data_IF_699517477618
#
_entry.id   IF_699517477618
#
_cell.length_a   1.000
_cell.length_b   1.000
_cell.length_c   1.000
_cell.angle_alpha   90.00
_cell.angle_beta   90.00
_cell.angle_gamma   90.00
#
_symmetry.space_group_name_H-M   'P 1'
#
loop_
_entity.id
_entity.type
_entity.pdbx_description
1 polymer ?
#
# COMPACT_ATOMS: atom_id res chain seq x y z
N UNK A 1 -12.61 -12.90 -6.38
CA UNK A 1 -10.85 -13.05 -7.81
C UNK A 1 -10.09 -12.02 -6.90
N UNK A 2 -8.68 -12.38 -7.29
CA UNK A 2 -7.55 -11.54 -6.30
C UNK A 2 -7.92 -9.89 -7.17
N UNK A 3 -7.36 -9.08 -6.65
CA UNK A 3 -7.72 -7.76 -7.19
C UNK A 3 -6.90 -6.87 -7.84
N UNK A 4 -5.81 -7.82 -8.21
CA UNK A 4 -4.37 -7.73 -8.91
C UNK A 4 -4.25 -8.82 -9.85
N UNK A 5 -3.53 -8.56 -10.95
CA UNK A 5 -3.08 -9.24 -12.28
C UNK A 5 -1.49 -10.06 -11.93
N UNK A 6 -1.17 -11.06 -12.30
CA UNK A 6 0.29 -11.34 -12.29
C UNK A 6 1.30 -10.47 -12.74
N UNK A 7 1.09 -9.59 -13.58
CA UNK A 7 1.88 -8.38 -14.56
C UNK A 7 1.81 -7.20 -13.41
N UNK A 8 1.01 -6.89 -13.06
CA UNK A 8 0.88 -6.11 -11.93
C UNK A 8 1.09 -6.23 -10.34
N UNK A 9 1.88 -7.22 -9.83
CA UNK A 9 2.26 -7.76 -8.87
C UNK A 9 3.81 -8.10 -9.17
N UNK A 10 3.95 -8.23 -10.44
CA UNK A 10 5.37 -8.38 -11.18
C UNK A 10 6.06 -7.25 -11.27
N UNK A 11 5.22 -5.90 -11.30
CA UNK A 11 5.58 -4.76 -11.44
C UNK A 11 6.02 -4.18 -10.10
N UNK A 12 5.12 -4.63 -9.17
CA UNK A 12 5.32 -4.36 -7.15
C UNK A 12 6.62 -4.99 -6.84
N UNK A 13 6.91 -6.04 -7.41
CA UNK A 13 7.93 -6.74 -7.17
C UNK A 13 9.15 -6.54 -7.22
N UNK A 14 9.35 -5.64 -8.66
CA UNK A 14 10.19 -4.79 -9.16
C UNK A 14 10.56 -3.39 -8.19
N UNK A 15 9.58 -2.88 -8.04
CA UNK A 15 9.31 -1.80 -7.36
C UNK A 15 9.75 -1.62 -5.82
N UNK A 16 9.69 -3.06 -5.07
CA UNK A 16 10.48 -3.52 -3.83
C UNK A 16 12.16 -3.88 -3.59
N UNK A 17 11.97 -4.48 -4.94
CA UNK A 17 13.66 -4.98 -4.70
C UNK A 17 14.12 -3.22 -4.93
N UNK A 18 13.38 -2.30 -6.16
CA UNK A 18 14.43 -1.57 -6.80
C UNK A 18 14.69 -0.20 -5.21
N UNK A 19 13.39 -0.27 -4.64
CA UNK A 19 13.49 0.90 -3.25
C UNK A 19 14.14 0.43 -1.91
N UNK A 20 14.60 -1.13 -2.22
CA UNK A 20 15.14 -1.59 -0.90
C UNK A 20 16.36 -0.97 -0.75
N UNK A 21 16.98 -0.32 0.22
CA UNK A 21 16.62 -0.96 2.05
C UNK A 21 15.35 -0.03 2.45
N UNK A 22 14.53 0.92 1.49
CA UNK A 22 13.40 1.24 1.83
C UNK A 22 11.95 1.03 1.60
N UNK A 23 11.09 1.14 2.11
CA UNK A 23 9.60 0.79 2.26
C UNK A 23 9.23 1.40 0.66
N UNK A 24 8.63 0.52 -0.72
CA UNK A 24 7.81 1.31 -1.69
C UNK A 24 6.60 1.49 -1.63
N UNK A 25 6.04 1.89 -2.36
CA UNK A 25 4.64 2.48 -2.02
C UNK A 25 3.68 2.55 -3.55
N UNK A 26 2.37 2.60 -3.52
CA UNK A 26 1.48 2.26 -4.95
C UNK A 26 0.16 2.25 -4.35
N UNK A 27 -0.36 2.36 -5.55
CA UNK A 27 -1.73 2.59 -5.79
C UNK A 27 -2.16 1.91 -7.04
N UNK A 28 -3.22 0.71 -6.99
CA UNK A 28 -3.99 0.11 -8.03
C UNK A 28 -5.45 0.68 -8.05
N UNK A 29 -6.01 1.80 -9.15
CA UNK A 29 -7.31 2.09 -9.11
C UNK A 29 -7.45 0.96 -10.43
N UNK A 30 -9.24 1.04 -10.57
CA UNK A 30 -9.86 0.51 -11.20
C UNK A 30 -11.41 0.77 -11.21
N UNK A 31 -12.20 -0.79 -11.63
CA UNK A 31 -13.29 -1.21 -11.23
C UNK A 31 -12.97 -2.27 -10.42
N UNK A 32 -13.60 -2.43 -9.29
CA UNK A 32 -13.80 -3.44 -8.45
C UNK A 32 -14.90 -4.56 -9.16
N UNK A 33 -14.09 -6.00 -9.20
CA UNK A 33 -13.97 -7.12 -10.01
C UNK A 33 -13.72 -7.22 -11.83
N UNK A 34 -13.29 -5.99 -11.61
CA UNK A 34 -12.83 -6.46 -13.00
C UNK A 34 -11.30 -5.80 -13.08
N UNK A 35 -10.52 -5.91 -14.34
CA UNK A 35 -8.94 -5.28 -14.62
C UNK A 35 -8.51 -4.71 -15.72
N UNK A 36 -9.78 -4.60 -16.75
CA UNK A 36 -9.70 -3.89 -17.55
C UNK A 36 -9.60 -2.48 -17.81
N UNK A 37 -9.84 -1.60 -16.43
CA UNK A 37 -9.53 -0.10 -16.36
C UNK A 37 -8.75 -0.22 -15.33
N UNK A 38 -7.52 -0.65 -15.34
CA UNK A 38 -6.73 -0.79 -13.78
C UNK A 38 -5.92 0.26 -14.27
N UNK A 39 -5.03 1.34 -13.27
CA UNK A 39 -4.32 2.10 -13.92
C UNK A 39 -3.63 1.69 -12.57
N UNK A 40 -2.36 1.34 -12.88
CA UNK A 40 -0.78 1.01 -12.02
C UNK A 40 -0.20 2.92 -11.35
N UNK A 41 -0.15 2.92 -10.19
CA UNK A 41 0.63 4.23 -9.86
C UNK A 41 2.04 3.53 -9.10
N UNK A 42 3.21 4.01 -9.26
CA UNK A 42 4.44 3.63 -8.11
C UNK A 42 4.43 5.49 -7.62
N UNK A 43 4.10 5.31 -6.51
CA UNK A 43 4.16 6.74 -5.27
C UNK A 43 5.42 6.65 -4.65
N UNK A 44 5.58 7.94 -4.66
CA UNK A 44 6.62 8.50 -3.82
C UNK A 44 6.56 8.10 -2.40
N UNK A 45 7.82 7.80 -1.50
CA UNK A 45 7.59 7.56 -0.22
C UNK A 45 8.07 8.75 0.31
N UNK A 46 7.77 9.78 0.91
CA UNK A 46 8.14 10.76 1.77
C UNK A 46 8.42 10.88 3.27
N UNK A 47 8.22 9.52 3.66
CA UNK A 47 8.77 9.55 5.24
C UNK A 47 9.90 9.66 5.57
N UNK A 48 11.23 9.27 4.53
CA UNK A 48 12.34 9.93 5.04
C UNK A 48 12.33 11.38 5.37
N UNK A 49 11.91 12.11 4.56
CA UNK A 49 11.79 13.55 4.64
C UNK A 49 10.69 14.59 6.24
N UNK A 50 10.00 13.70 6.07
CA UNK A 50 8.82 13.60 7.40
C UNK A 50 9.86 13.74 8.83
N UNK A 51 10.36 12.41 8.42
CA UNK A 51 11.02 12.19 10.23
C UNK A 51 12.19 13.22 10.32
N UNK A 52 13.33 13.82 9.19
CA UNK A 52 14.06 14.44 9.06
C UNK A 52 13.57 16.04 9.53
N UNK A 53 12.48 16.58 9.07
CA UNK A 53 11.49 17.61 9.63
C UNK A 53 10.92 17.73 10.92
N UNK A 54 10.50 16.59 11.08
CA UNK A 54 9.84 16.32 12.41
C UNK A 54 10.04 14.84 13.06
N UNK A 55 11.14 14.35 13.85
CA UNK A 55 11.26 12.97 13.92
C UNK A 55 10.72 12.82 15.39
N UNK A 56 9.72 13.71 16.24
CA UNK A 56 8.69 13.59 17.12
C UNK A 56 7.84 12.80 16.98
N UNK A 57 7.28 13.86 15.77
CA UNK A 57 5.79 12.78 14.90
C UNK A 57 6.44 11.95 13.97
N UNK A 58 6.98 11.77 13.37
CA UNK A 58 7.75 10.91 12.38
C UNK A 58 8.71 10.07 13.39
N UNK A 59 8.60 9.65 14.03
CA UNK A 59 9.57 8.50 15.09
C UNK A 59 10.24 7.89 14.33
N UNK A 60 9.83 7.54 12.77
CA UNK A 60 10.29 6.25 11.82
C UNK A 60 10.73 6.79 10.49
N UNK A 61 12.11 6.16 9.81
CA UNK A 61 12.34 6.49 8.71
C UNK A 61 11.47 5.53 8.04
N UNK A 62 11.93 5.76 6.49
CA UNK A 62 11.46 4.55 5.47
C UNK A 62 11.95 3.46 5.62
N UNK A 63 12.62 2.82 6.32
CA UNK A 63 12.80 1.58 6.46
C UNK A 63 12.01 0.86 7.44
N UNK A 64 10.85 1.47 8.28
CA UNK A 64 9.99 0.87 8.69
C UNK A 64 8.68 1.61 8.72
N UNK A 65 8.41 2.10 7.66
CA UNK A 65 7.24 2.72 7.85
C UNK A 65 6.88 3.74 6.18
N UNK A 66 5.82 4.13 5.62
CA UNK A 66 5.50 4.59 4.41
C UNK A 66 4.74 6.35 4.46
N UNK A 67 4.85 6.96 3.76
CA UNK A 67 3.96 7.58 3.70
C UNK A 67 3.29 8.37 2.35
N UNK A 68 2.77 8.02 1.43
CA UNK A 68 2.53 8.85 0.05
C UNK A 68 2.46 9.97 -0.40
N UNK A 69 3.52 10.83 -0.78
CA UNK A 69 3.44 12.02 -0.98
C UNK A 69 1.77 12.38 -1.41
N UNK A 70 1.37 13.35 -0.41
CA UNK A 70 -0.25 14.02 -0.75
C UNK A 70 -0.29 14.60 -2.14
N UNK A 71 0.72 15.09 -2.89
CA UNK A 71 0.29 15.47 -4.28
C UNK A 71 0.08 14.50 -5.45
N UNK A 72 0.74 13.21 -5.01
CA UNK A 72 0.79 12.59 -6.05
C UNK A 72 -0.69 11.64 -5.61
N UNK A 73 -1.53 11.61 -4.14
CA UNK A 73 -2.38 11.15 -3.99
C UNK A 73 -3.55 12.09 -4.18
N UNK A 74 -3.53 12.87 -3.97
CA UNK A 74 -4.79 14.06 -4.87
C UNK A 74 -5.06 13.97 -6.14
N UNK A 75 -4.13 13.78 -6.88
CA UNK A 75 -3.42 13.56 -8.41
C UNK A 75 -4.26 12.30 -8.59
N UNK A 76 -4.69 10.90 -7.98
CA UNK A 76 -5.03 9.66 -7.70
C UNK A 76 -6.45 10.00 -7.75
N UNK A 77 -6.86 10.78 -6.48
CA UNK A 77 -8.01 10.33 -6.08
C UNK A 77 -8.88 11.21 -6.83
N UNK A 78 -8.36 12.70 -7.64
CA UNK A 78 -8.95 13.14 -8.95
C UNK A 78 -9.16 12.62 -10.49
N UNK A 79 -7.97 11.40 -10.32
CA UNK A 79 -8.88 10.43 -11.53
C UNK A 79 -9.25 9.75 -11.33
N UNK A 80 -9.86 8.93 -10.46
CA UNK A 80 -10.61 8.07 -9.40
C UNK A 80 -12.54 9.07 -9.48
N UNK A 81 -12.07 9.93 -9.30
CA UNK A 81 -13.19 10.75 -9.52
C UNK A 81 -14.02 10.67 -10.67
N UNK A 82 -12.95 11.60 -11.90
CA UNK A 82 -12.84 11.53 -13.17
C UNK A 82 -13.46 10.95 -13.48
N UNK A 83 -12.74 9.70 -13.76
CA UNK A 83 -13.39 8.26 -14.30
C UNK A 83 -14.04 7.32 -13.58
N UNK A 84 -14.81 7.91 -12.44
CA UNK A 84 -15.55 6.65 -11.58
C UNK A 84 -15.08 5.68 -11.67
N UNK A 85 -14.01 5.16 -11.36
CA UNK A 85 -12.75 4.14 -10.76
C UNK A 85 -12.98 4.17 -9.24
N UNK A 86 -12.46 3.04 -8.55
CA UNK A 86 -12.27 2.80 -7.42
C UNK A 86 -10.55 3.07 -7.10
N UNK A 87 -9.99 3.26 -5.74
CA UNK A 87 -8.79 2.53 -5.31
C UNK A 87 -9.10 1.08 -4.88
N UNK A 88 -8.73 0.01 -5.73
CA UNK A 88 -8.56 -0.88 -5.16
C UNK A 88 -6.97 -1.77 -4.74
N UNK A 89 -6.51 -0.89 -4.39
CA UNK A 89 -5.53 -1.86 -3.98
C UNK A 89 -4.10 -0.61 -3.47
N UNK A 90 -3.77 -0.32 -2.06
CA UNK A 90 -2.49 0.31 -1.59
C UNK A 90 -1.31 -1.11 -1.80
N UNK A 91 -0.68 -0.41 -1.79
CA UNK A 91 0.42 -1.57 -1.31
C UNK A 91 2.33 -0.90 -0.82
N UNK A 92 2.65 -1.87 -0.24
CA UNK A 92 3.86 -0.97 0.49
C UNK A 92 4.73 -2.76 0.96
N UNK A 93 5.98 -2.69 0.70
CA UNK A 93 6.83 -3.31 1.42
C UNK A 93 7.55 -3.42 2.20
N UNK A 94 7.80 -4.34 2.83
CA UNK A 94 8.52 -4.37 4.64
C UNK A 94 10.04 -5.37 3.89
N UNK A 95 11.13 -3.97 4.11
CA UNK A 95 12.59 -4.30 3.96
C UNK A 95 12.95 -5.51 5.31
N UNK A 96 13.11 -6.65 4.89
CA UNK A 96 13.83 -7.35 6.58
C UNK A 96 12.48 -7.62 7.47
N UNK A 97 11.35 -7.42 7.33
CA UNK A 97 10.35 -7.44 7.97
C UNK A 97 9.48 -8.57 7.11
N UNK A 98 8.81 -9.84 8.02
CA UNK A 98 7.34 -10.27 7.16
C UNK A 98 6.64 -9.77 6.81
N UNK A 99 5.51 -10.32 5.85
CA UNK A 99 4.56 -10.05 5.48
C UNK A 99 3.42 -9.71 6.26
N UNK A 100 3.18 -8.69 7.20
CA UNK A 100 2.14 -9.23 7.91
C UNK A 100 1.56 -7.30 8.27
N UNK A 101 0.30 -7.17 8.72
CA UNK A 101 -0.07 -5.95 8.73
C UNK A 101 0.29 -4.99 10.33
N UNK A 102 1.19 -4.57 10.00
CA UNK A 102 1.58 -3.80 11.00
C UNK A 102 1.04 -2.58 12.10
N UNK A 103 1.31 -2.46 12.85
CA UNK A 103 0.56 -1.33 13.96
C UNK A 103 0.50 -0.18 13.23
N UNK A 104 1.82 0.30 12.65
CA UNK A 104 1.66 1.31 11.54
C UNK A 104 1.08 1.27 10.47
N UNK A 105 1.01 0.36 10.16
CA UNK A 105 -0.43 -0.17 8.47
C UNK A 105 -1.22 0.52 9.10
N UNK A 106 -1.70 -0.49 10.58
CA UNK A 106 -3.04 -0.20 10.83
C UNK A 106 -3.16 1.11 10.87
N UNK A 107 -2.33 1.83 11.71
CA UNK A 107 -2.66 3.20 12.36
C UNK A 107 -3.09 4.47 10.91
N UNK A 108 -2.27 3.62 9.95
CA UNK A 108 -2.44 4.76 8.59
C UNK A 108 -3.56 4.41 7.82
N UNK A 109 -4.32 3.13 8.29
CA UNK A 109 -5.10 3.11 7.28
C UNK A 109 -6.73 3.38 8.09
N UNK A 110 -6.28 3.55 8.79
CA UNK A 110 -7.85 4.01 9.91
C UNK A 110 -8.04 5.35 10.35
N UNK A 111 -9.17 5.80 10.42
CA UNK A 111 -9.22 7.50 11.06
C UNK A 111 -10.59 6.50 11.83
N UNK A 112 -10.42 6.84 13.35
CA UNK A 112 -11.44 7.01 14.08
C UNK A 112 -11.94 5.32 14.43
N UNK A 113 -11.04 4.70 14.11
CA UNK A 113 -11.52 3.01 13.99
C UNK A 113 -12.34 2.41 12.80
N UNK A 114 -12.48 3.07 12.14
CA UNK A 114 -13.11 3.23 10.46
C UNK A 114 -12.03 3.23 9.83
N UNK A 115 -12.12 2.39 8.89
CA UNK A 115 -11.05 2.42 7.22
C UNK A 115 -10.97 3.40 7.02
N UNK A 116 -10.18 4.04 5.93
CA UNK A 116 -10.43 5.43 5.19
C UNK A 116 -10.73 5.32 3.85
N UNK A 117 -10.49 3.71 3.67
CA UNK A 117 -10.93 3.02 2.34
C UNK A 117 -11.18 1.99 2.37
N UNK A 118 -12.92 1.34 2.86
CA UNK A 118 -13.44 0.49 3.04
C UNK A 118 -13.38 -0.62 2.25
N UNK A 119 -13.48 -0.60 0.91
CA UNK A 119 -13.36 -1.03 -0.58
C UNK A 119 -11.66 -1.65 -0.90
N UNK A 120 -11.08 -0.88 -0.54
CA UNK A 120 -9.56 -1.20 -1.01
C UNK A 120 -9.13 -2.14 -0.26
N UNK A 121 -8.44 -3.05 -0.69
CA UNK A 121 -7.17 -4.03 -0.13
C UNK A 121 -5.84 -3.81 0.03
N UNK A 122 -5.62 -4.32 0.68
CA UNK A 122 -3.70 -3.47 1.01
C UNK A 122 -2.90 -4.56 0.75
N UNK A 123 -1.90 -4.95 -0.22
CA UNK A 123 -1.36 -5.84 -0.70
C UNK A 123 0.34 -5.23 0.89
N UNK A 124 0.79 -6.34 1.11
CA UNK A 124 2.31 -6.50 1.57
C UNK A 124 3.42 -7.34 1.03
N UNK A 125 4.64 -6.81 0.61
CA UNK A 125 5.57 -7.69 0.20
C UNK A 125 6.43 -7.31 1.01
N UNK A 126 6.65 -9.11 1.60
CA UNK A 126 8.13 -8.99 2.32
C UNK A 126 9.28 -9.06 1.36
N UNK A 127 10.42 -8.35 1.69
CA UNK A 127 11.79 -8.30 1.06
C UNK A 127 12.89 -8.39 2.25
N UNK A 128 13.70 -9.70 1.40
CA UNK A 128 14.89 -9.78 2.57
C UNK A 128 16.03 -9.65 1.66
N UNK A 129 17.17 -9.13 1.80
CA UNK A 129 18.66 -9.33 0.94
C UNK A 129 17.94 -8.86 -0.28
N UNK A 130 16.93 -8.07 -0.75
CA UNK A 130 16.76 -7.69 -2.28
C UNK A 130 16.09 -8.76 -2.91
N UNK A 131 15.84 -9.44 -1.72
CA UNK A 131 14.94 -10.80 -3.05
C UNK A 131 12.87 -11.09 -2.09
N UNK A 132 12.40 -11.10 -2.95
CA UNK A 132 11.12 -11.24 -2.94
C UNK A 132 10.95 -12.56 -1.41
N UNK A 133 10.52 -12.35 -0.60
CA UNK A 133 10.35 -13.50 0.54
C UNK A 133 8.91 -14.01 0.52
N UNK A 134 7.86 -12.74 0.26
CA UNK A 134 6.38 -13.65 0.67
C UNK A 134 5.71 -12.22 0.87
N UNK A 135 4.23 -12.41 0.43
CA UNK A 135 3.48 -11.28 -0.24
C UNK A 135 2.11 -11.87 0.49
N UNK A 136 1.49 -11.04 1.19
CA UNK A 136 -0.30 -11.09 1.72
C UNK A 136 -0.74 -9.88 1.24
N UNK A 137 -2.42 -10.00 0.85
CA UNK A 137 -2.70 -9.29 0.12
C UNK A 137 -4.32 -9.11 1.92
N UNK A 138 -4.48 -7.95 2.56
CA UNK A 138 -5.65 -7.99 3.46
C UNK A 138 -6.25 -7.18 3.06
N UNK A 139 -7.68 -7.43 3.62
CA UNK A 139 -9.14 -6.55 3.50
C UNK A 139 -9.78 -6.22 4.63
N UNK A 140 -10.14 -5.02 4.84
CA UNK A 140 -11.04 -4.75 5.94
C UNK A 140 -12.68 -5.89 5.94
N UNK A 141 -12.76 -6.46 7.28
CA UNK A 141 -13.76 -6.92 7.68
C UNK A 141 -14.49 -5.96 8.86
N UNK A 142 -15.81 -5.69 8.25
CA UNK A 142 -16.45 -4.63 9.24
C UNK A 142 -17.20 -5.59 10.58
N UNK A 143 -17.21 -7.06 10.48
CA UNK A 143 -17.58 -7.84 11.39
C UNK A 143 -16.31 -7.63 12.43
N UNK A 144 -15.65 -7.95 11.99
CA UNK A 144 -14.11 -8.00 13.34
C UNK A 144 -13.48 -6.88 13.78
N UNK A 145 -14.10 -5.89 12.70
CA UNK A 145 -13.46 -4.50 13.04
C UNK A 145 -11.47 -4.28 12.44
N UNK A 146 -11.23 -5.27 11.73
CA UNK A 146 -10.02 -5.74 11.76
C UNK A 146 -9.77 -6.04 9.70
N UNK A 147 -8.67 -5.78 9.45
CA UNK A 147 -7.68 -6.28 8.20
C UNK A 147 -7.77 -7.88 8.38
N UNK A 148 -8.19 -8.40 7.64
CA UNK A 148 -7.99 -9.67 7.51
C UNK A 148 -7.07 -10.41 6.19
N UNK A 149 -6.52 -11.78 5.97
CA UNK A 149 -5.61 -12.06 4.96
C UNK A 149 -6.55 -12.74 4.17
N UNK A 150 -6.82 -12.22 2.68
CA UNK A 150 -7.52 -12.32 1.64
C UNK A 150 -6.97 -13.73 1.36
N UNK A 151 -7.96 -14.70 1.00
CA UNK A 151 -7.37 -16.02 0.35
C UNK A 151 -7.03 -15.64 -0.85
N UNK A 152 -6.04 -16.54 -1.74
CA UNK A 152 -5.57 -16.36 -3.00
C UNK A 152 -6.56 -17.29 -4.02
#
# INVERSE_FOLDING_TARGET
>A
MYPITKDQLDEIHRHAVEEYPFECCGIVIGEVGHNEKDVFFRCTNIQNKLHEKDPITYDRDARTAYNIDPKELMKILREVESKQLSIKVFYHSHPEHDAYFSEEDLRMALFDGEPNYPEASYLVVSVYDKKIRDQVMFHWNPESKNFERTPN
#
